data_IF_974805523332
#
_entry.id   IF_974805523332
#
_cell.length_a   1.000
_cell.length_b   1.000
_cell.length_c   1.000
_cell.angle_alpha   90.00
_cell.angle_beta   90.00
_cell.angle_gamma   90.00
#
_symmetry.space_group_name_H-M   'P 1'
#
loop_
_entity.id
_entity.type
_entity.pdbx_description
1 polymer ?
#
# COMPACT_ATOMS: atom_id res chain seq x y z
N UNK A 1 -4.35 -12.35 -26.30
CA UNK A 1 -4.31 -13.14 -24.90
C UNK A 1 -4.53 -12.22 -23.91
N UNK A 2 -5.75 -12.05 -23.18
CA UNK A 2 -6.52 -11.35 -22.24
C UNK A 2 -5.56 -11.31 -20.62
N UNK A 3 -5.29 -12.53 -20.62
CA UNK A 3 -4.65 -13.50 -19.26
C UNK A 3 -2.94 -13.64 -19.80
N UNK A 4 -2.25 -13.22 -18.77
CA UNK A 4 -0.88 -13.66 -18.70
C UNK A 4 -0.37 -14.67 -18.24
N UNK A 5 -1.49 -15.81 -17.37
CA UNK A 5 -1.25 -16.79 -16.67
C UNK A 5 -2.81 -17.24 -17.33
N UNK A 6 -2.45 -19.14 -17.65
CA UNK A 6 -4.13 -19.70 -17.93
C UNK A 6 -3.66 -21.02 -17.46
N UNK A 7 -4.50 -21.39 -16.41
CA UNK A 7 -4.79 -22.77 -15.70
C UNK A 7 -5.61 -22.74 -14.99
N UNK A 8 -5.61 -24.40 -14.65
CA UNK A 8 -7.03 -24.48 -13.35
C UNK A 8 -7.43 -23.56 -12.41
N UNK A 9 -6.20 -23.63 -11.83
CA UNK A 9 -6.51 -22.85 -10.41
C UNK A 9 -6.62 -21.43 -10.47
N UNK A 10 -6.36 -20.76 -11.92
CA UNK A 10 -6.53 -19.87 -12.15
C UNK A 10 -8.19 -19.37 -12.48
N UNK A 11 -8.65 -20.89 -13.55
CA UNK A 11 -9.76 -20.25 -13.83
C UNK A 11 -11.02 -20.43 -12.62
N UNK A 12 -10.62 -21.62 -11.96
CA UNK A 12 -11.42 -21.69 -10.21
C UNK A 12 -10.96 -20.22 -9.19
N UNK A 13 -10.01 -19.53 -9.29
CA UNK A 13 -9.72 -17.85 -8.60
C UNK A 13 -10.49 -17.04 -8.95
N UNK A 14 -10.89 -17.00 -10.69
CA UNK A 14 -11.86 -16.19 -11.59
C UNK A 14 -13.08 -16.44 -10.96
N UNK A 15 -13.68 -17.84 -10.83
CA UNK A 15 -14.94 -18.21 -10.85
C UNK A 15 -15.16 -18.05 -9.45
N UNK A 16 -14.53 -18.31 -8.31
CA UNK A 16 -14.66 -17.65 -6.88
C UNK A 16 -15.20 -16.07 -7.02
N UNK A 17 -14.06 -15.65 -7.80
CA UNK A 17 -14.13 -13.61 -7.72
C UNK A 17 -15.25 -13.40 -8.22
N UNK A 18 -15.94 -14.39 -9.11
CA UNK A 18 -17.26 -13.87 -9.87
C UNK A 18 -18.22 -14.43 -8.98
N UNK A 19 -18.40 -15.57 -8.92
CA UNK A 19 -19.36 -15.83 -7.08
C UNK A 19 -19.49 -15.10 -5.84
N UNK A 20 -18.39 -14.92 -5.81
CA UNK A 20 -17.97 -13.45 -4.20
C UNK A 20 -19.11 -12.16 -4.52
N UNK A 21 -18.51 -11.95 -5.95
CA UNK A 21 -19.39 -10.76 -6.45
C UNK A 21 -20.90 -10.82 -6.61
N UNK A 22 -21.09 -11.70 -7.34
CA UNK A 22 -22.46 -12.26 -7.03
C UNK A 22 -23.19 -12.38 -5.88
N UNK A 23 -22.47 -12.91 -4.86
CA UNK A 23 -23.12 -12.92 -3.36
C UNK A 23 -23.47 -11.39 -2.85
N UNK A 24 -22.45 -10.50 -2.82
CA UNK A 24 -22.07 -9.55 -2.25
C UNK A 24 -23.38 -8.30 -2.81
N UNK A 25 -23.48 -8.55 -4.52
CA UNK A 25 -24.12 -7.73 -4.95
C UNK A 25 -25.63 -8.19 -4.42
N UNK A 26 -26.02 -9.35 -4.06
CA UNK A 26 -27.55 -9.70 -4.34
C UNK A 26 -27.48 -9.58 -2.18
N UNK A 27 -26.36 -9.80 -1.49
CA UNK A 27 -26.63 -9.47 -0.04
C UNK A 27 -26.55 -7.53 -0.22
N UNK A 28 -26.38 -7.21 -0.86
CA UNK A 28 -26.44 -5.63 -0.97
C UNK A 28 -27.85 -5.11 -1.82
N UNK A 29 -28.22 -5.64 -1.94
CA UNK A 29 -29.72 -5.86 -3.10
C UNK A 29 -30.71 -6.09 -1.90
N UNK A 30 -30.56 -7.06 -1.08
CA UNK A 30 -31.32 -7.28 -0.34
C UNK A 30 -32.07 -6.48 1.05
N UNK A 31 -33.13 -6.94 2.08
CA UNK A 31 -33.29 -5.97 2.59
C UNK A 31 -33.28 -6.99 3.76
N UNK A 32 -31.65 -6.18 4.66
CA UNK A 32 -31.27 -7.15 5.41
C UNK A 32 -31.59 -6.57 7.29
N UNK A 33 -31.87 -7.13 7.70
CA UNK A 33 -32.32 -6.93 9.01
C UNK A 33 -31.27 -6.39 9.92
N UNK A 34 -31.33 -4.89 10.97
CA UNK A 34 -30.07 -4.22 11.38
C UNK A 34 -29.55 -5.47 12.42
N UNK A 35 -28.55 -4.83 11.90
CA UNK A 35 -26.79 -5.50 13.20
C UNK A 35 -26.97 -7.29 12.48
N UNK A 36 -27.61 -7.63 11.55
CA UNK A 36 -26.94 -8.93 10.52
C UNK A 36 -25.75 -8.81 10.35
N UNK A 37 -24.75 -9.74 9.70
CA UNK A 37 -23.69 -9.76 8.88
C UNK A 37 -24.32 -9.17 7.71
N UNK A 38 -25.46 -9.74 7.16
CA UNK A 38 -25.69 -8.98 5.59
C UNK A 38 -25.99 -7.66 5.13
N UNK A 39 -26.43 -6.84 6.84
CA UNK A 39 -26.82 -5.62 6.64
C UNK A 39 -24.95 -5.08 6.72
N UNK A 40 -23.99 -5.30 7.80
CA UNK A 40 -22.89 -4.94 7.10
C UNK A 40 -22.12 -4.99 6.16
N UNK A 41 -22.20 -5.87 5.47
CA UNK A 41 -21.62 -6.26 4.04
C UNK A 41 -22.11 -5.53 2.72
N UNK A 42 -23.83 -5.61 2.77
CA UNK A 42 -24.35 -4.47 2.18
C UNK A 42 -24.32 -2.88 2.16
N UNK A 43 -23.72 -2.26 3.89
CA UNK A 43 -23.36 -0.97 4.13
C UNK A 43 -22.26 -0.78 3.32
N UNK A 44 -20.91 -1.76 3.80
CA UNK A 44 -19.74 -1.43 3.40
C UNK A 44 -19.58 -1.56 1.57
N UNK A 45 -20.44 -2.56 1.02
CA UNK A 45 -20.31 -2.54 -0.31
C UNK A 45 -21.18 -1.29 -0.79
N UNK A 46 -22.38 -1.18 -0.49
CA UNK A 46 -23.04 0.46 -0.75
C UNK A 46 -22.24 1.51 -1.04
N UNK A 47 -21.30 1.52 0.57
CA UNK A 47 -19.99 3.16 0.50
C UNK A 47 -19.63 2.98 -0.52
N UNK A 48 -18.56 1.55 -0.53
CA UNK A 48 -17.94 1.67 -1.16
C UNK A 48 -17.97 1.62 -3.46
N UNK A 49 -19.24 1.63 -3.38
CA UNK A 49 -19.81 1.73 -4.89
C UNK A 49 -20.63 3.31 -4.74
N UNK A 50 -21.23 4.21 -4.15
CA UNK A 50 -21.43 5.28 -3.98
C UNK A 50 -20.25 6.23 -4.48
N UNK A 51 -20.49 6.49 -5.99
CA UNK A 51 -19.72 7.10 -6.84
C UNK A 51 -19.45 8.48 -6.83
N UNK A 52 -21.17 8.74 -6.24
CA UNK A 52 -21.71 10.19 -6.27
C UNK A 52 -20.94 10.79 -5.47
N UNK A 53 -21.36 10.21 -3.91
CA UNK A 53 -20.46 11.02 -2.55
C UNK A 53 -18.64 10.69 -2.81
N UNK A 54 -18.40 9.83 -3.23
CA UNK A 54 -16.94 9.59 -3.59
C UNK A 54 -15.85 10.44 -4.76
N UNK A 55 -16.66 11.16 -5.60
CA UNK A 55 -16.62 11.90 -6.62
C UNK A 55 -16.97 13.39 -5.62
N UNK A 56 -18.21 13.62 -4.85
CA UNK A 56 -18.26 14.77 -3.87
C UNK A 56 -17.44 15.13 -2.78
N UNK A 57 -16.70 13.95 -2.60
CA UNK A 57 -16.23 14.23 -1.07
C UNK A 57 -14.47 14.29 -1.85
N UNK A 58 -13.93 13.84 -2.69
CA UNK A 58 -12.72 14.00 -3.38
C UNK A 58 -11.67 13.77 -2.63
N UNK A 59 -10.51 14.67 -1.81
CA UNK A 59 -9.51 14.66 -1.18
C UNK A 59 -9.69 14.95 0.34
N UNK A 60 -11.03 15.63 0.39
CA UNK A 60 -11.70 15.72 1.96
C UNK A 60 -11.19 15.01 3.15
N UNK A 61 -11.41 13.33 3.07
CA UNK A 61 -11.22 12.25 3.80
C UNK A 61 -10.18 12.09 4.12
N UNK A 62 -9.11 12.97 3.15
CA UNK A 62 -7.42 12.47 3.88
C UNK A 62 -6.75 14.30 4.24
N UNK A 63 -7.33 15.01 4.16
CA UNK A 63 -7.28 16.35 4.40
C UNK A 63 -6.24 16.44 5.08
N UNK A 64 -7.19 16.35 6.65
CA UNK A 64 -6.51 16.49 7.87
C UNK A 64 -4.72 15.59 7.96
N UNK A 65 -4.58 14.23 7.18
CA UNK A 65 -2.97 13.93 7.47
C UNK A 65 -2.85 14.43 6.14
N UNK A 66 -2.94 15.29 5.32
CA UNK A 66 -2.31 15.89 4.51
C UNK A 66 -1.74 17.25 4.86
N UNK A 67 -2.39 17.78 5.97
CA UNK A 67 -2.11 18.94 6.91
C UNK A 67 -0.68 18.48 7.53
N UNK A 68 -1.38 17.42 8.56
CA UNK A 68 -0.42 16.80 9.38
C UNK A 68 1.32 16.66 8.45
N UNK A 69 1.32 15.98 7.53
CA UNK A 69 2.40 15.85 6.60
C UNK A 69 3.04 17.22 6.14
N UNK A 70 2.13 18.49 5.82
CA UNK A 70 2.92 19.65 5.56
C UNK A 70 3.49 20.24 6.69
N UNK A 71 2.88 20.38 8.05
CA UNK A 71 3.46 21.13 9.16
C UNK A 71 4.54 20.41 9.31
N UNK A 72 5.43 19.30 8.97
CA UNK A 72 6.40 19.31 9.27
C UNK A 72 8.07 20.04 8.89
N UNK A 73 8.41 20.11 9.96
CA UNK A 73 9.63 21.34 9.58
C UNK A 73 10.57 20.88 9.61
N UNK A 74 10.94 20.25 10.91
CA UNK A 74 12.08 19.10 10.69
C UNK A 74 12.19 17.46 11.16
N UNK A 75 13.79 16.79 10.50
CA UNK A 75 13.58 15.71 10.48
C UNK A 75 13.13 15.00 11.47
N UNK A 76 13.66 15.66 12.79
CA UNK A 76 13.15 14.83 14.34
C UNK A 76 11.69 14.58 14.51
N UNK A 77 11.04 15.07 13.74
CA UNK A 77 8.96 15.34 13.55
C UNK A 77 8.66 14.00 12.55
N UNK A 78 9.20 13.43 11.85
CA UNK A 78 8.98 12.50 10.89
C UNK A 78 8.79 10.97 11.76
N UNK A 79 9.50 10.43 12.21
CA UNK A 79 9.42 9.26 13.28
C UNK A 79 8.06 9.38 13.89
N UNK A 80 7.67 10.59 14.84
CA UNK A 80 6.69 10.72 15.93
C UNK A 80 5.21 10.71 14.33
N UNK A 81 6.01 11.27 13.32
CA UNK A 81 4.26 11.53 12.68
C UNK A 81 3.78 9.97 11.69
N UNK A 82 5.36 9.29 11.36
CA UNK A 82 5.21 7.89 11.31
C UNK A 82 4.30 6.95 11.89
N UNK A 83 4.73 7.10 13.27
CA UNK A 83 4.40 6.42 14.27
C UNK A 83 2.10 6.89 14.87
N UNK A 84 2.02 8.42 14.22
CA UNK A 84 0.75 8.45 14.29
C UNK A 84 0.00 8.14 13.31
N UNK A 85 0.55 7.99 11.80
CA UNK A 85 0.09 7.61 10.30
C UNK A 85 -0.05 6.16 10.61
N UNK A 86 0.78 5.01 10.98
CA UNK A 86 0.47 3.45 11.25
C UNK A 86 -0.46 3.62 12.00
N UNK A 87 -1.12 4.53 12.56
CA UNK A 87 -2.69 3.85 13.25
C UNK A 87 -3.66 4.08 12.14
N UNK A 88 -3.53 4.49 11.18
CA UNK A 88 -4.46 4.55 9.93
C UNK A 88 -4.14 3.59 9.00
N UNK A 89 -2.79 2.76 9.44
CA UNK A 89 -2.40 1.44 8.28
C UNK A 89 -1.44 2.42 6.94
N UNK A 90 -0.52 3.33 7.28
CA UNK A 90 0.16 4.19 6.17
C UNK A 90 1.02 4.04 6.68
N UNK A 91 2.77 3.39 5.94
CA UNK A 91 3.62 2.52 6.14
C UNK A 91 4.47 3.17 5.79
N UNK A 92 5.18 4.65 5.50
CA UNK A 92 5.82 5.26 4.23
C UNK A 92 7.24 4.66 4.03
N UNK A 93 7.99 3.90 5.04
CA UNK A 93 9.71 3.69 4.64
C UNK A 93 9.46 2.24 5.25
N UNK A 94 8.92 1.74 5.88
CA UNK A 94 9.36 0.53 6.56
C UNK A 94 7.87 -0.44 6.87
N UNK A 95 7.29 -1.76 6.70
CA UNK A 95 5.97 -1.83 7.56
C UNK A 95 6.77 -2.68 9.06
N UNK A 96 6.13 -2.56 10.52
CA UNK A 96 5.90 -3.79 11.42
C UNK A 96 4.74 -3.91 11.56
N UNK A 97 4.76 -5.40 12.53
CA UNK A 97 4.00 -6.04 12.88
C UNK A 97 4.43 -6.99 14.57
N UNK A 98 3.82 -7.24 14.94
CA UNK A 98 3.91 -8.20 16.22
C UNK A 98 3.48 -9.69 15.81
N UNK A 99 4.57 -10.78 16.11
CA UNK A 99 4.26 -12.07 15.33
C UNK A 99 4.99 -12.81 16.33
N UNK A 100 5.01 -13.90 16.09
CA UNK A 100 5.74 -15.13 16.58
C UNK A 100 7.11 -14.89 15.77
N UNK A 101 8.21 -15.42 17.09
CA UNK A 101 9.98 -14.81 16.70
C UNK A 101 10.03 -16.37 15.58
N UNK A 102 10.48 -16.54 14.55
CA UNK A 102 10.82 -17.69 13.79
C UNK A 102 11.45 -18.70 14.37
N UNK A 103 12.57 -17.80 15.38
CA UNK A 103 13.57 -18.90 15.65
C UNK A 103 13.46 -19.45 17.17
N UNK A 104 12.16 -18.87 17.93
CA UNK A 104 11.93 -19.64 18.85
C UNK A 104 9.99 -18.82 19.20
N UNK A 105 8.97 -19.98 18.53
CA UNK A 105 8.29 -19.93 18.37
C UNK A 105 7.38 -19.82 19.50
N UNK A 106 7.86 -20.01 20.63
CA UNK A 106 7.10 -19.88 22.41
C UNK A 106 7.35 -17.70 22.43
N UNK A 107 7.65 -17.46 21.69
CA UNK A 107 7.75 -15.96 21.88
C UNK A 107 7.34 -15.31 20.71
N UNK A 108 6.94 -13.58 21.18
CA UNK A 108 6.42 -13.05 20.29
C UNK A 108 7.64 -11.47 19.95
N UNK A 109 7.44 -11.22 18.78
CA UNK A 109 8.63 -10.33 18.45
C UNK A 109 8.10 -9.27 17.80
N UNK A 110 8.56 -7.42 18.14
CA UNK A 110 8.22 -6.61 17.02
C UNK A 110 9.21 -6.65 16.07
N UNK A 111 8.18 -7.26 14.74
CA UNK A 111 8.95 -7.60 13.54
C UNK A 111 9.20 -6.31 12.56
N UNK A 112 10.24 -5.73 12.29
CA UNK A 112 10.29 -4.48 11.15
C UNK A 112 10.59 -5.09 9.79
N UNK A 113 10.21 -5.18 8.91
CA UNK A 113 10.43 -5.54 7.15
C UNK A 113 11.02 -3.86 6.34
N UNK A 114 11.44 -4.27 5.41
CA UNK A 114 11.25 -3.36 4.06
C UNK A 114 10.27 -3.09 3.60
N UNK A 115 10.04 -1.89 2.86
CA UNK A 115 8.71 -1.41 2.74
C UNK A 115 9.36 -0.12 1.91
N UNK A 116 8.36 1.03 1.76
CA UNK A 116 8.50 2.58 0.99
C UNK A 116 8.70 2.19 -0.30
N UNK A 117 8.46 1.11 -0.77
CA UNK A 117 8.53 0.92 -2.67
C UNK A 117 7.48 0.64 -3.17
N UNK A 118 6.58 1.86 -3.83
CA UNK A 118 5.62 1.18 -4.44
C UNK A 118 4.62 1.02 -5.27
N UNK A 119 6.00 0.56 -6.22
CA UNK A 119 6.01 -0.58 -6.95
C UNK A 119 6.35 -2.32 -6.91
N UNK A 120 6.82 -2.50 -5.66
CA UNK A 120 6.79 -3.44 -4.67
C UNK A 120 8.40 -4.27 -4.97
N UNK A 121 9.11 -4.68 -6.23
CA UNK A 121 10.31 -4.87 -6.58
C UNK A 121 11.32 -3.84 -6.56
N UNK A 122 11.96 -3.73 -5.79
CA UNK A 122 13.43 -3.29 -6.24
C UNK A 122 13.73 -2.98 -7.50
N UNK A 123 14.24 -4.05 -8.26
CA UNK A 123 14.39 -4.08 -9.54
C UNK A 123 13.70 -3.22 -10.63
N UNK A 124 12.07 -2.83 -10.57
CA UNK A 124 11.48 -1.83 -11.03
C UNK A 124 11.90 -0.37 -10.98
N UNK A 125 13.16 -0.17 -9.98
CA UNK A 125 13.83 0.96 -9.71
C UNK A 125 14.82 1.19 -10.40
N UNK A 126 15.88 0.30 -10.67
CA UNK A 126 16.66 -0.05 -10.55
C UNK A 126 17.25 -1.07 -12.18
N UNK A 127 16.41 -1.78 -12.89
CA UNK A 127 16.67 -2.39 -14.07
C UNK A 127 16.66 -1.21 -15.27
N UNK A 128 16.82 -1.46 -16.81
CA UNK A 128 16.47 -0.31 -17.53
C UNK A 128 16.60 -0.90 -18.77
N UNK A 129 15.88 -2.37 -18.93
CA UNK A 129 14.86 -2.82 -19.90
C UNK A 129 13.83 -2.50 -20.57
N UNK A 130 13.37 -2.46 -21.48
CA UNK A 130 12.29 -2.03 -21.88
C UNK A 130 11.23 -1.94 -21.06
N UNK A 131 10.57 -3.51 -20.47
CA UNK A 131 8.96 -3.29 -19.61
C UNK A 131 9.21 -2.48 -18.40
N UNK A 132 10.38 -2.74 -17.56
CA UNK A 132 10.61 -2.10 -16.21
C UNK A 132 10.74 -0.64 -16.25
N UNK A 133 11.31 -0.18 -17.26
CA UNK A 133 11.32 1.15 -17.87
C UNK A 133 9.70 1.88 -18.08
N UNK A 134 9.52 0.98 -19.06
CA UNK A 134 7.97 1.71 -19.09
C UNK A 134 6.15 1.48 -17.95
N UNK A 135 7.28 1.13 -17.21
CA UNK A 135 6.21 0.49 -15.71
C UNK A 135 6.58 1.90 -15.22
N UNK A 136 8.16 2.40 -14.98
CA UNK A 136 8.12 3.25 -14.25
C UNK A 136 7.96 4.17 -14.69
N UNK A 137 7.63 4.79 -15.96
CA UNK A 137 7.05 5.96 -16.62
C UNK A 137 5.68 6.08 -16.29
N UNK A 138 5.03 4.80 -16.46
CA UNK A 138 3.68 4.92 -15.73
C UNK A 138 3.65 5.39 -14.48
N UNK A 139 4.29 4.89 -13.62
CA UNK A 139 4.35 5.37 -12.04
C UNK A 139 4.68 6.52 -11.83
N UNK A 140 5.63 7.39 -12.89
CA UNK A 140 5.89 8.69 -12.68
C UNK A 140 4.39 9.65 -13.29
N UNK A 141 3.70 9.62 -14.25
CA UNK A 141 2.84 9.94 -14.75
C UNK A 141 1.34 9.56 -14.04
N UNK A 142 1.55 8.43 -12.77
CA UNK A 142 0.30 8.23 -12.03
C UNK A 142 0.58 8.97 -11.05
N UNK A 143 1.98 9.24 -10.14
CA UNK A 143 2.04 10.21 -9.19
C UNK A 143 1.97 11.66 -9.62
N UNK A 144 2.41 12.17 -10.65
CA UNK A 144 1.57 13.61 -11.30
C UNK A 144 0.52 14.00 -11.25
N UNK A 145 0.09 12.58 -11.80
CA UNK A 145 -1.98 12.31 -11.99
C UNK A 145 -2.18 12.72 -10.22
N UNK A 146 -1.70 11.63 -8.97
CA UNK A 146 -2.43 11.92 -7.63
C UNK A 146 -2.38 13.41 -7.01
N UNK A 147 -1.16 14.03 -7.45
CA UNK A 147 -0.29 15.35 -6.70
C UNK A 147 -1.19 16.33 -6.95
N UNK A 148 -1.62 16.65 -8.42
CA UNK A 148 -2.74 17.33 -8.79
C UNK A 148 -4.35 17.08 -8.51
N UNK A 149 -5.03 15.45 -8.62
CA UNK A 149 -6.25 15.28 -7.74
C UNK A 149 -5.95 15.75 -6.25
N UNK A 150 -5.00 15.97 -5.40
CA UNK A 150 -5.10 16.39 -4.39
C UNK A 150 -4.48 18.18 -4.14
N UNK A 151 -4.35 18.56 -5.46
CA UNK A 151 -4.82 20.19 -5.37
C UNK A 151 -3.72 20.91 -5.79
N UNK A 152 -2.73 20.29 -6.45
CA UNK A 152 -1.12 20.67 -6.93
C UNK A 152 -1.54 21.17 -7.99
N UNK A 153 -0.73 22.38 -8.56
CA UNK A 153 -0.37 22.86 -10.00
C UNK A 153 0.52 21.56 -10.85
N UNK A 154 0.58 21.54 -12.19
CA UNK A 154 1.29 20.73 -12.58
C UNK A 154 2.85 21.07 -12.37
N UNK A 155 3.48 22.22 -12.38
CA UNK A 155 4.23 22.15 -11.84
C UNK A 155 5.16 21.82 -10.75
N UNK A 156 4.51 21.78 -9.54
CA UNK A 156 4.26 21.47 -8.32
C UNK A 156 4.57 19.22 -8.50
N UNK A 157 3.40 19.20 -8.84
CA UNK A 157 2.90 17.94 -8.52
C UNK A 157 4.52 17.26 -9.39
N UNK A 158 5.23 17.85 -10.71
CA UNK A 158 5.99 16.63 -11.00
C UNK A 158 7.15 17.13 -10.46
N UNK A 159 7.78 18.11 -9.95
CA UNK A 159 8.76 18.42 -8.73
C UNK A 159 8.51 17.20 -7.47
N UNK A 160 7.16 16.88 -6.80
CA UNK A 160 7.11 16.24 -5.83
C UNK A 160 7.19 14.93 -6.50
N UNK A 161 7.07 14.42 -7.63
CA UNK A 161 7.14 12.84 -7.94
C UNK A 161 8.33 13.15 -8.37
N UNK A 162 9.52 13.85 -8.80
CA UNK A 162 11.03 14.39 -8.38
C UNK A 162 11.28 13.28 -7.47
N UNK A 163 10.83 13.96 -6.28
CA UNK A 163 11.03 13.97 -4.80
C UNK A 163 10.62 12.56 -4.59
N UNK A 164 9.25 12.04 -4.86
CA UNK A 164 9.27 10.84 -4.66
C UNK A 164 10.24 9.71 -5.05
N UNK A 165 9.96 9.67 -6.32
CA UNK A 165 10.89 8.69 -7.53
C UNK A 165 12.50 8.65 -6.43
N UNK A 166 13.39 9.56 -6.27
CA UNK A 166 14.90 10.11 -5.59
C UNK A 166 14.35 8.96 -4.39
N UNK A 167 13.29 9.70 -3.23
CA UNK A 167 13.34 8.77 -2.12
C UNK A 167 13.71 7.07 -2.35
N UNK A 168 12.32 6.69 -3.12
CA UNK A 168 12.26 5.11 -2.99
C UNK A 168 12.69 4.88 -4.32
N UNK A 169 13.83 5.04 -5.27
CA UNK A 169 15.10 4.81 -5.44
C UNK A 169 16.25 4.34 -4.42
N UNK A 170 16.27 5.30 -3.47
CA UNK A 170 17.31 5.24 -2.90
C UNK A 170 17.18 4.12 -1.99
N UNK A 171 15.48 3.77 -1.27
CA UNK A 171 15.48 2.61 -0.51
C UNK A 171 15.17 1.82 -1.59
N UNK A 172 14.57 1.08 -2.76
CA UNK A 172 15.48 0.42 -3.87
C UNK A 172 16.83 -0.03 -3.42
N UNK A 173 17.78 0.83 -3.56
CA UNK A 173 18.64 0.18 -3.54
C UNK A 173 19.66 -0.04 -2.21
N UNK A 174 18.92 -0.05 -1.53
CA UNK A 174 19.02 -0.43 0.29
C UNK A 174 18.37 -1.72 0.84
N UNK A 175 17.69 -2.38 -0.47
CA UNK A 175 16.41 -3.30 -0.23
C UNK A 175 17.04 -4.50 -0.52
N UNK A 176 16.85 -5.51 0.23
CA UNK A 176 16.84 -7.00 -0.49
C UNK A 176 16.08 -7.40 -2.10
N UNK A 177 16.67 -7.76 -2.67
CA UNK A 177 15.95 -8.58 -3.83
C UNK A 177 14.93 -9.52 -3.17
N UNK A 178 13.66 -9.59 -4.43
CA UNK A 178 12.83 -11.13 -3.59
C UNK A 178 13.70 -12.29 -3.91
N UNK A 179 14.82 -12.19 -4.18
CA UNK A 179 15.77 -13.92 -4.38
C UNK A 179 16.10 -13.63 -2.80
N UNK A 180 16.41 -12.72 -2.47
CA UNK A 180 17.18 -12.39 -1.03
C UNK A 180 16.62 -12.58 0.03
N UNK A 181 15.61 -12.23 0.25
CA UNK A 181 14.57 -12.09 0.97
C UNK A 181 13.74 -13.60 1.40
N UNK A 182 14.03 -14.53 0.28
CA UNK A 182 13.26 -15.94 0.73
C UNK A 182 14.41 -16.58 1.60
N UNK A 183 15.42 -16.12 2.61
CA UNK A 183 16.90 -16.73 3.13
C UNK A 183 16.53 -16.21 4.56
N UNK A 184 15.39 -17.28 5.32
CA UNK A 184 15.05 -16.61 7.06
C UNK A 184 16.16 -16.35 7.68
N UNK A 185 17.17 -17.09 7.42
CA UNK A 185 18.50 -17.05 8.22
C UNK A 185 19.22 -15.87 8.42
N UNK A 186 19.25 -15.17 7.18
CA UNK A 186 20.03 -14.03 6.70
C UNK A 186 19.05 -13.27 7.12
N UNK A 187 17.80 -13.30 6.99
CA UNK A 187 17.05 -11.73 7.08
C UNK A 187 16.75 -11.79 8.81
N UNK A 188 17.24 -12.77 9.42
CA UNK A 188 17.34 -12.95 10.80
C UNK A 188 18.05 -11.85 11.58
N UNK A 189 17.52 -10.85 12.19
CA UNK A 189 18.38 -9.74 12.75
C UNK A 189 18.02 -9.29 14.20
N UNK A 190 17.75 -10.37 15.11
CA UNK A 190 17.03 -10.17 16.41
C UNK A 190 18.45 -8.99 17.56
N UNK A 191 17.28 -7.85 17.50
CA UNK A 191 18.22 -7.00 18.63
C UNK A 191 17.48 -6.31 19.35
N UNK A 192 17.89 -6.04 20.72
CA UNK A 192 17.60 -5.05 21.47
C UNK A 192 16.90 -3.65 20.89
N UNK A 193 15.91 -2.50 22.05
CA UNK A 193 15.38 -1.55 21.43
C UNK A 193 16.60 -1.20 21.96
N UNK A 194 17.17 -0.94 22.27
CA UNK A 194 18.96 0.32 22.82
C UNK A 194 19.81 -0.10 21.28
N UNK A 195 19.50 -1.36 20.92
CA UNK A 195 20.26 -1.57 19.96
C UNK A 195 20.11 -0.65 18.21
N UNK A 196 18.63 -0.91 18.10
CA UNK A 196 17.78 -0.26 16.68
C UNK A 196 18.03 0.99 17.30
#
# INVERSE_FOLDING_TARGET
>A
NEYSRFGSFDMLAENNREQLKGLIVDIAAGQNAQGTIGQKIGDIYNLAMDSVKLNADGVTPIQADLEKIASVKDKSEIVPLMAELAHSGVFPYFSFYVGADIMDSKSNLFQLYQGGISLGEREYYLDNDDVTTNIRNKYKEHIVKMFQLAGFDEAAAKKKMEAVMDIETRIAKASFSAVEQRNPAANYHKMSLDEL
#
